data_IF_153841411284
#
_entry.id   IF_153841411284
#
_cell.length_a   1.000
_cell.length_b   1.000
_cell.length_c   1.000
_cell.angle_alpha   90.00
_cell.angle_beta   90.00
_cell.angle_gamma   90.00
#
_symmetry.space_group_name_H-M   'P 1'
#
loop_
_entity.id
_entity.type
_entity.pdbx_description
1 polymer ?
#
# COMPACT_ATOMS: atom_id res chain seq x y z
N UNK A 1 12.41 -15.05 -6.57
CA UNK A 1 12.56 -14.39 -5.04
C UNK A 1 11.37 -13.03 -5.40
N UNK A 2 10.71 -13.43 -4.02
CA UNK A 2 9.68 -12.91 -3.65
C UNK A 2 9.87 -11.27 -3.01
N UNK A 3 9.29 -9.76 -2.86
CA UNK A 3 9.51 -8.94 -2.13
C UNK A 3 7.96 -8.85 -1.41
N UNK A 4 8.40 -8.19 -0.35
CA UNK A 4 6.67 -7.50 0.16
C UNK A 4 6.58 -6.06 -0.41
N UNK A 5 6.18 -5.47 -1.13
CA UNK A 5 5.95 -4.08 -1.67
C UNK A 5 5.13 -2.84 -0.61
N UNK A 6 4.76 -3.68 0.18
CA UNK A 6 3.67 -2.78 1.26
C UNK A 6 3.96 -3.14 2.60
N UNK A 7 4.73 -2.50 3.55
CA UNK A 7 4.69 -2.92 5.20
C UNK A 7 4.32 -1.33 5.74
N UNK A 8 3.42 -1.02 6.69
CA UNK A 8 3.06 -0.09 7.92
C UNK A 8 4.08 0.04 8.91
N UNK A 9 4.45 0.92 9.36
CA UNK A 9 5.22 0.90 10.47
C UNK A 9 4.80 1.40 11.71
N UNK A 10 5.09 1.54 12.81
CA UNK A 10 3.96 2.19 14.28
C UNK A 10 4.27 3.86 13.75
N UNK A 11 4.90 4.32 12.92
CA UNK A 11 4.73 5.34 12.87
C UNK A 11 3.78 5.85 11.86
N UNK A 12 2.69 4.69 11.15
CA UNK A 12 0.91 4.94 10.63
C UNK A 12 0.20 4.35 11.99
N UNK A 13 0.29 5.60 12.79
CA UNK A 13 -0.38 5.94 14.04
C UNK A 13 -1.83 4.78 14.01
N UNK A 14 -1.71 4.13 14.80
CA UNK A 14 -3.02 2.98 15.21
C UNK A 14 -3.03 1.80 14.32
N UNK A 15 -2.45 2.00 13.17
CA UNK A 15 -2.80 1.17 12.03
C UNK A 15 -1.67 -0.36 11.76
N UNK A 16 -0.54 -0.12 13.03
CA UNK A 16 0.70 -0.89 12.42
C UNK A 16 1.28 -0.97 13.97
N UNK A 17 2.19 -1.99 14.42
CA UNK A 17 2.56 -2.51 15.68
C UNK A 17 3.89 -2.38 15.03
N UNK A 18 4.51 -2.41 13.74
CA UNK A 18 5.89 -2.84 13.34
C UNK A 18 7.18 -1.95 13.86
N UNK A 19 7.86 -2.25 14.16
CA UNK A 19 9.14 -1.80 14.49
C UNK A 19 9.95 -1.54 13.48
N UNK A 20 10.70 -0.39 13.46
CA UNK A 20 11.67 -0.23 11.81
C UNK A 20 12.78 -1.45 11.96
N UNK A 21 13.63 -1.20 13.08
CA UNK A 21 14.39 -2.53 13.12
C UNK A 21 14.07 -4.21 13.39
N UNK A 22 12.94 -4.27 14.17
CA UNK A 22 12.12 -6.08 14.17
C UNK A 22 11.86 -6.13 12.60
N UNK A 23 11.14 -4.75 11.79
CA UNK A 23 10.50 -5.41 10.63
C UNK A 23 12.04 -5.98 9.72
N UNK A 24 12.92 -5.04 9.93
CA UNK A 24 14.20 -5.45 9.14
C UNK A 24 14.86 -6.60 9.24
N UNK A 25 15.39 -6.58 10.58
CA UNK A 25 15.64 -8.55 10.90
C UNK A 25 14.52 -9.63 11.07
N UNK A 26 13.71 -8.87 10.64
CA UNK A 26 12.48 -10.45 10.52
C UNK A 26 12.66 -10.83 9.20
N UNK A 27 12.65 -9.12 8.25
CA UNK A 27 13.13 -9.63 6.83
C UNK A 27 14.33 -10.62 6.42
N UNK A 28 14.93 -10.16 6.89
CA UNK A 28 16.96 -10.38 7.14
C UNK A 28 16.70 -12.35 7.61
N UNK A 29 15.88 -12.75 8.70
CA UNK A 29 15.56 -13.73 9.22
C UNK A 29 15.06 -14.91 8.10
N UNK A 30 14.03 -14.08 7.48
CA UNK A 30 13.43 -15.03 6.62
C UNK A 30 14.29 -15.19 4.94
N UNK A 31 15.31 -14.72 5.17
CA UNK A 31 16.26 -14.39 3.63
C UNK A 31 15.78 -13.74 2.83
N UNK A 32 15.10 -12.39 3.08
CA UNK A 32 14.35 -12.00 1.63
C UNK A 32 16.22 -10.51 1.59
N UNK A 33 16.16 -10.38 0.75
CA UNK A 33 17.29 -9.36 0.17
C UNK A 33 16.92 -7.76 0.18
N UNK A 34 15.54 -8.01 -0.38
CA UNK A 34 14.91 -6.41 -0.15
C UNK A 34 13.54 -6.38 0.82
N UNK A 35 13.19 -5.09 1.34
CA UNK A 35 12.02 -5.22 2.11
C UNK A 35 11.67 -3.68 1.99
N UNK A 36 10.36 -3.27 1.48
CA UNK A 36 9.51 -2.26 1.20
C UNK A 36 9.30 -1.52 2.74
N UNK A 37 9.31 0.03 3.12
CA UNK A 37 8.32 0.89 4.03
C UNK A 37 7.63 1.58 3.38
N UNK A 38 6.47 1.78 3.39
CA UNK A 38 5.45 2.09 2.57
C UNK A 38 4.04 2.57 4.28
N UNK A 39 4.59 3.42 4.46
CA UNK A 39 4.04 4.51 5.94
C UNK A 39 2.90 5.34 5.31
N UNK A 40 1.52 5.53 5.74
CA UNK A 40 0.25 6.04 5.31
C UNK A 40 0.85 7.61 5.70
N UNK A 41 0.79 8.20 4.77
CA UNK A 41 0.56 9.77 4.36
C UNK A 41 2.25 10.45 4.99
N UNK A 42 2.72 9.40 5.90
CA UNK A 42 4.68 10.09 6.32
C UNK A 42 6.02 9.62 5.72
N UNK A 43 6.52 10.35 5.98
CA UNK A 43 8.18 9.17 6.15
C UNK A 43 8.82 9.69 7.13
N UNK A 44 8.24 9.28 8.57
CA UNK A 44 9.28 9.61 9.53
C UNK A 44 9.84 8.62 9.76
N UNK A 45 9.91 7.42 9.82
CA UNK A 45 10.87 6.24 9.38
C UNK A 45 11.91 6.07 8.57
N UNK A 46 11.61 6.98 7.10
CA UNK A 46 12.12 6.62 6.06
C UNK A 46 13.64 6.63 6.37
N UNK A 47 14.58 7.28 6.98
CA UNK A 47 15.44 7.57 7.14
C UNK A 47 16.59 6.31 8.07
N UNK A 48 15.32 6.09 9.37
CA UNK A 48 16.00 5.39 10.07
C UNK A 48 15.82 3.88 10.00
N UNK A 49 14.68 3.23 8.73
CA UNK A 49 14.37 2.49 7.86
C UNK A 49 15.83 1.94 6.78
N UNK A 50 16.39 3.43 5.93
CA UNK A 50 17.21 2.84 5.33
C UNK A 50 18.71 2.34 5.83
N UNK A 51 18.80 3.28 7.18
CA UNK A 51 19.93 2.99 8.21
C UNK A 51 20.15 1.69 8.81
N UNK A 52 18.80 1.03 9.23
CA UNK A 52 18.86 -0.35 9.43
C UNK A 52 18.97 -1.47 8.13
N UNK A 53 18.48 -0.98 7.04
CA UNK A 53 18.73 -2.27 6.08
C UNK A 53 20.17 -1.89 5.84
N UNK A 54 20.62 -1.11 5.78
CA UNK A 54 22.66 -0.93 5.33
C UNK A 54 23.14 -1.52 6.14
N UNK A 55 22.95 -1.60 7.47
CA UNK A 55 23.96 -2.48 8.64
C UNK A 55 23.35 -3.81 8.47
N UNK A 56 22.08 -4.48 7.93
CA UNK A 56 21.50 -6.19 7.51
C UNK A 56 22.04 -6.58 6.30
N UNK A 57 22.21 -5.39 5.58
CA UNK A 57 22.84 -5.82 4.05
C UNK A 57 21.49 -6.51 2.74
N UNK A 58 20.34 -5.41 3.76
CA UNK A 58 19.00 -5.36 2.88
C UNK A 58 18.79 -4.48 1.97
N UNK A 59 18.33 -4.44 0.93
CA UNK A 59 17.93 -3.61 -0.05
C UNK A 59 16.99 -2.45 0.66
N UNK A 60 16.79 -1.42 0.50
CA UNK A 60 15.32 -0.59 1.59
C UNK A 60 15.08 -0.82 -0.19
N UNK A 61 13.49 -0.56 -0.27
CA UNK A 61 12.71 0.16 -0.95
C UNK A 61 11.77 1.30 -0.02
N UNK A 62 11.83 2.71 -0.38
CA UNK A 62 11.45 3.40 -0.05
C UNK A 62 9.85 3.82 -0.33
N UNK A 63 8.95 3.91 0.63
CA UNK A 63 7.93 4.63 -0.51
C UNK A 63 6.81 5.30 0.47
N UNK A 64 5.59 5.04 0.38
CA UNK A 64 4.59 6.55 1.22
C UNK A 64 3.34 5.49 0.30
N UNK A 65 2.26 5.19 1.11
CA UNK A 65 0.75 5.01 1.18
C UNK A 65 0.02 7.12 0.86
N UNK A 66 -0.81 6.74 -0.38
CA UNK A 66 -1.55 8.37 0.37
C UNK A 66 -2.94 8.21 -0.21
N UNK A 67 -3.90 8.61 -0.07
CA UNK A 67 -4.93 8.68 -0.55
C UNK A 67 -5.05 10.07 -1.01
N UNK A 68 -5.50 9.75 -2.59
CA UNK A 68 -5.58 10.93 -3.65
C UNK A 68 -6.92 11.08 -4.20
N UNK A 69 -6.89 12.35 -3.75
CA UNK A 69 -8.58 12.29 -4.68
C UNK A 69 -8.65 12.34 -6.41
N UNK A 70 -9.21 11.46 -6.63
CA UNK A 70 -8.97 11.09 -8.20
C UNK A 70 -10.18 11.23 -8.10
N UNK A 71 -10.67 12.70 -9.57
CA UNK A 71 -11.71 13.24 -9.56
C UNK A 71 -12.77 13.33 -8.14
N UNK A 72 -13.90 12.39 -7.74
CA UNK A 72 -14.66 12.87 -7.36
C UNK A 72 -14.79 11.26 -6.24
N UNK A 73 -13.73 10.57 -6.16
CA UNK A 73 -13.80 9.70 -5.49
C UNK A 73 -12.30 9.51 -4.88
N UNK A 74 -12.09 9.05 -3.40
CA UNK A 74 -10.28 8.83 -3.23
C UNK A 74 -9.89 7.51 -3.62
N UNK A 75 -9.06 7.03 -3.82
CA UNK A 75 -8.39 5.95 -4.60
C UNK A 75 -6.93 6.17 -3.70
N UNK A 76 -6.66 4.87 -2.86
CA UNK A 76 -5.38 4.62 -2.49
C UNK A 76 -4.25 4.60 -3.34
N UNK A 77 -3.04 5.19 -2.74
CA UNK A 77 -1.67 4.78 -4.47
C UNK A 77 -1.19 4.45 -2.98
N UNK A 78 0.35 3.67 -3.40
CA UNK A 78 1.44 3.26 -3.22
C UNK A 78 2.15 4.19 -4.34
N UNK A 79 3.49 5.06 -3.65
CA UNK A 79 4.63 5.45 -4.13
C UNK A 79 5.34 4.81 -3.82
N UNK A 80 6.31 4.27 -4.76
CA UNK A 80 7.65 3.70 -4.70
C UNK A 80 8.83 4.44 -4.87
N UNK A 81 9.77 5.01 -4.50
CA UNK A 81 10.84 5.91 -4.73
C UNK A 81 11.55 4.70 -5.95
N UNK A 82 12.01 5.24 -7.29
CA UNK A 82 12.87 4.65 -8.10
C UNK A 82 14.29 5.48 -7.90
N UNK A 83 14.64 6.77 -7.39
CA UNK A 83 15.63 8.06 -7.21
C UNK A 83 15.30 8.73 -6.09
N UNK A 84 16.47 9.44 -5.78
CA UNK A 84 16.59 10.34 -4.56
C UNK A 84 15.98 11.56 -4.65
N UNK A 85 15.43 12.03 -5.95
CA UNK A 85 14.26 12.63 -6.39
C UNK A 85 13.06 12.26 -5.89
N UNK A 86 12.62 10.88 -6.37
CA UNK A 86 11.45 10.70 -5.74
C UNK A 86 11.27 10.76 -4.34
N UNK A 87 12.46 10.05 -3.92
CA UNK A 87 12.42 10.60 -2.07
C UNK A 87 11.88 12.17 -1.58
N UNK A 88 13.13 12.95 -2.15
CA UNK A 88 13.10 14.24 -1.88
C UNK A 88 11.07 15.19 -2.02
N UNK A 89 10.84 14.53 -3.28
CA UNK A 89 8.89 14.70 -3.83
C UNK A 89 8.22 13.85 -2.48
N UNK A 90 8.48 12.57 -2.30
CA UNK A 90 7.86 12.25 -1.02
C UNK A 90 8.19 12.82 0.19
N UNK A 91 8.75 13.26 0.56
CA UNK A 91 9.34 14.35 2.09
C UNK A 91 8.65 15.22 1.80
N UNK A 92 8.16 16.11 0.38
CA UNK A 92 7.86 17.43 0.54
C UNK A 92 6.28 17.27 0.26
N UNK A 93 5.60 16.17 -0.26
CA UNK A 93 4.23 15.62 -0.02
C UNK A 93 3.79 15.41 1.33
N UNK A 94 4.89 14.68 2.32
CA UNK A 94 4.26 14.19 3.37
C UNK A 94 4.10 15.27 4.10
N UNK A 95 4.86 16.47 3.94
CA UNK A 95 5.06 17.40 5.01
C UNK A 95 3.47 18.36 4.57
N UNK A 96 3.06 18.54 2.97
CA UNK A 96 1.90 18.95 2.87
C UNK A 96 0.82 18.27 3.45
N UNK A 97 0.24 16.89 2.70
CA UNK A 97 -0.82 16.09 3.80
C UNK A 97 -0.46 16.13 5.09
N UNK A 98 0.19 16.76 6.24
CA UNK A 98 0.36 16.17 7.36
C UNK A 98 -0.11 17.79 7.80
N UNK A 99 0.09 19.16 6.89
CA UNK A 99 -0.09 20.12 7.57
C UNK A 99 -1.93 20.69 7.88
N UNK A 100 -2.05 19.86 6.73
CA UNK A 100 -3.87 20.27 6.66
C UNK A 100 -4.60 19.34 6.60
N UNK A 101 -4.31 17.71 6.74
CA UNK A 101 -5.21 16.83 6.80
C UNK A 101 -5.68 17.03 4.99
N UNK A 102 -4.60 17.11 4.14
CA UNK A 102 -4.93 16.98 3.49
C UNK A 102 -5.15 15.59 2.25
N UNK A 103 -5.33 15.56 1.07
CA UNK A 103 -5.29 14.30 0.14
C UNK A 103 -4.50 14.79 -1.19
N UNK A 104 -3.85 13.80 -1.30
CA UNK A 104 -3.27 13.88 -2.55
C UNK A 104 -4.01 14.55 -3.98
N UNK A 105 -3.12 15.34 -4.78
CA UNK A 105 -4.50 15.93 -5.86
C UNK A 105 -3.77 14.49 -6.74
N UNK A 106 -4.49 14.86 -8.19
CA UNK A 106 -4.06 14.03 -9.61
C UNK A 106 -2.39 14.98 -10.04
N UNK A 107 -2.93 16.21 -9.72
CA UNK A 107 -1.45 16.72 -10.14
C UNK A 107 -0.50 16.35 -9.94
N UNK A 108 -0.08 16.40 -8.60
CA UNK A 108 1.08 15.52 -7.18
C UNK A 108 1.29 14.57 -7.69
N UNK A 109 0.20 13.00 -8.13
CA UNK A 109 0.71 12.09 -8.60
C UNK A 109 1.24 12.30 -9.67
N UNK A 110 0.58 13.39 -10.82
CA UNK A 110 1.40 13.36 -12.03
C UNK A 110 2.86 13.65 -11.86
N UNK A 111 3.04 14.53 -11.16
CA UNK A 111 4.43 15.55 -10.87
C UNK A 111 5.27 14.28 -10.35
N UNK A 112 5.39 13.30 -9.59
CA UNK A 112 5.73 11.78 -8.94
C UNK A 112 6.16 10.91 -10.06
N UNK A 113 5.48 10.86 -11.42
CA UNK A 113 5.70 9.52 -12.21
C UNK A 113 7.53 9.69 -12.47
N UNK A 114 7.87 10.75 -13.29
CA UNK A 114 9.53 10.47 -13.30
C UNK A 114 9.55 9.63 -12.31
N UNK A 115 9.90 10.24 -11.21
CA UNK A 115 10.88 9.55 -10.16
C UNK A 115 10.14 8.67 -8.72
N UNK A 116 9.11 8.66 -8.99
CA UNK A 116 8.40 7.20 -8.50
C UNK A 116 7.50 6.28 -9.18
N UNK A 117 7.42 4.97 -8.39
CA UNK A 117 6.28 4.06 -9.13
C UNK A 117 5.54 3.86 -8.52
N UNK A 118 4.40 4.06 -9.22
CA UNK A 118 2.87 3.89 -8.96
C UNK A 118 1.85 2.89 -8.79
N UNK A 119 1.46 2.56 -8.29
CA UNK A 119 0.51 1.26 -7.44
C UNK A 119 -0.68 1.89 -7.14
N UNK A 120 -2.00 1.73 -7.94
CA UNK A 120 -3.11 1.87 -7.52
C UNK A 120 -3.88 0.82 -6.23
N UNK A 121 -4.41 1.03 -5.87
CA UNK A 121 -5.10 -0.16 -4.68
C UNK A 121 -6.24 -1.06 -5.63
N UNK A 122 -6.51 -2.05 -5.93
CA UNK A 122 -7.43 -2.43 -5.78
C UNK A 122 -8.76 -2.78 -4.73
N UNK A 123 -7.83 -2.15 -3.87
CA UNK A 123 -9.14 -1.97 -2.04
C UNK A 123 -9.55 -0.80 -1.92
N UNK A 124 -10.38 -0.29 -1.16
CA UNK A 124 -10.45 1.40 -0.99
C UNK A 124 -10.98 2.02 -1.94
N UNK A 125 -11.56 1.83 -3.33
CA UNK A 125 -11.49 2.50 -4.20
C UNK A 125 -12.81 2.73 -5.19
N UNK A 126 -12.64 3.50 -6.37
CA UNK A 126 -13.87 2.25 -7.34
C UNK A 126 -13.94 1.40 -7.70
N UNK A 127 -12.34 0.64 -7.83
CA UNK A 127 -12.24 -0.15 -8.22
C UNK A 127 -13.26 -1.57 -7.13
N UNK A 128 -12.85 -1.01 -5.89
CA UNK A 128 -13.29 -1.66 -4.91
C UNK A 128 -14.67 -1.75 -5.20
N UNK A 129 -15.19 -0.62 -5.04
CA UNK A 129 -16.87 -0.17 -5.55
C UNK A 129 -17.34 -1.08 -6.70
N UNK A 130 -17.00 -0.67 -7.65
CA UNK A 130 -17.52 -1.17 -9.03
C UNK A 130 -17.31 -2.72 -8.94
N UNK A 131 -16.46 -3.80 -8.56
CA UNK A 131 -16.66 -4.90 -8.09
C UNK A 131 -17.43 -5.46 -7.07
N UNK A 132 -17.63 -4.52 -6.32
CA UNK A 132 -19.15 -5.10 -5.46
C UNK A 132 -20.78 -4.85 -6.07
N UNK A 133 -20.25 -4.18 -7.32
CA UNK A 133 -21.61 -3.88 -8.34
C UNK A 133 -21.38 -5.05 -9.35
N UNK A 134 -20.59 -5.77 -9.64
CA UNK A 134 -20.29 -6.84 -10.29
C UNK A 134 -20.20 -6.13 -11.94
N UNK A 135 -19.93 -4.58 -11.97
CA UNK A 135 -19.72 -3.85 -12.88
C UNK A 135 -18.46 -3.98 -13.61
N UNK A 136 -18.61 -4.87 -14.56
CA UNK A 136 -16.98 -4.88 -15.40
C UNK A 136 -16.65 -4.02 -16.17
N UNK A 137 -17.31 -3.47 -17.09
CA UNK A 137 -17.50 -2.55 -18.27
C UNK A 137 -17.58 -1.08 -17.18
N UNK A 138 -17.80 -0.76 -15.85
CA UNK A 138 -17.39 0.39 -15.49
C UNK A 138 -15.82 0.57 -14.87
N UNK A 139 -15.46 -0.47 -14.52
CA UNK A 139 -13.94 -0.66 -13.94
C UNK A 139 -13.64 -0.48 -15.39
N UNK A 140 -13.50 -1.30 -16.62
CA UNK A 140 -13.08 -0.88 -17.86
C UNK A 140 -12.51 0.67 -17.99
N UNK A 141 -13.79 0.96 -18.43
CA UNK A 141 -13.90 3.09 -18.44
C UNK A 141 -13.02 3.59 -17.52
N UNK A 142 -13.52 3.60 -16.32
CA UNK A 142 -12.68 4.12 -15.22
C UNK A 142 -11.25 3.76 -15.39
N UNK A 143 -10.76 2.59 -15.61
CA UNK A 143 -9.57 2.64 -15.67
C UNK A 143 -8.73 3.14 -16.56
N UNK A 144 -9.38 3.10 -17.62
CA UNK A 144 -8.96 4.12 -18.82
C UNK A 144 -8.62 5.00 -18.80
N UNK A 145 -9.37 5.78 -18.43
CA UNK A 145 -10.03 7.01 -17.94
C UNK A 145 -8.28 7.38 -17.02
N UNK A 146 -7.65 6.33 -15.72
CA UNK A 146 -6.82 6.40 -14.98
C UNK A 146 -5.87 6.25 -15.56
N UNK A 147 -5.60 5.53 -17.22
CA UNK A 147 -4.67 5.25 -17.74
C UNK A 147 -4.42 6.36 -18.91
N UNK A 148 -5.27 7.19 -19.46
CA UNK A 148 -4.36 8.39 -19.83
C UNK A 148 -4.40 9.51 -18.67
N UNK A 149 -4.60 9.12 -17.41
CA UNK A 149 -4.60 10.47 -17.17
C UNK A 149 -2.55 9.93 -16.46
N UNK A 150 -2.64 8.79 -15.85
CA UNK A 150 -1.65 8.77 -15.13
C UNK A 150 -0.16 7.77 -16.42
N UNK A 151 -1.02 7.17 -17.14
CA UNK A 151 0.20 6.33 -18.03
C UNK A 151 0.83 5.43 -17.41
N UNK A 152 1.80 5.55 -16.97
CA UNK A 152 2.53 4.52 -15.98
C UNK A 152 2.17 4.30 -14.54
N UNK A 153 1.40 3.29 -14.38
CA UNK A 153 1.23 2.55 -12.99
C UNK A 153 0.73 1.22 -13.29
N UNK A 154 0.92 0.54 -11.81
CA UNK A 154 0.23 -0.79 -11.69
C UNK A 154 -0.92 -0.78 -10.92
N UNK A 155 -1.98 -1.86 -10.80
CA UNK A 155 -2.82 -2.38 -10.19
C UNK A 155 -2.69 -3.34 -9.08
N UNK A 156 -2.50 -3.14 -8.19
CA UNK A 156 -2.15 -4.34 -6.98
C UNK A 156 -3.60 -5.04 -7.28
N UNK A 157 -2.92 -6.13 -6.78
CA UNK A 157 -3.85 -7.44 -6.60
C UNK A 157 -3.58 -8.53 -5.34
N UNK A 158 -4.87 -8.03 -4.26
CA UNK A 158 -4.44 -8.38 -2.87
C UNK A 158 -4.94 -10.18 -2.71
N UNK A 159 -4.20 -10.85 -2.31
CA UNK A 159 -3.96 -12.43 -2.14
C UNK A 159 -4.13 -12.53 -0.88
N UNK A 160 -5.42 -12.86 -0.16
CA UNK A 160 -6.03 -13.19 0.67
C UNK A 160 -6.89 -14.72 0.61
N UNK A 161 -6.90 -15.35 1.31
CA UNK A 161 -7.03 -16.70 1.61
C UNK A 161 -8.35 -17.18 0.99
N UNK A 162 -9.71 -15.81 1.09
CA UNK A 162 -10.91 -16.55 0.69
C UNK A 162 -10.82 -16.60 -0.75
N UNK A 163 -11.78 -17.92 -1.20
CA UNK A 163 -12.31 -17.70 -2.54
C UNK A 163 -12.62 -16.80 -3.35
N UNK A 164 -13.60 -16.05 -2.46
CA UNK A 164 -14.14 -14.74 -3.25
C UNK A 164 -12.59 -14.27 -3.84
N UNK A 165 -11.57 -13.47 -3.00
CA UNK A 165 -10.74 -12.47 -3.96
C UNK A 165 -9.67 -13.34 -5.08
N UNK A 166 -9.64 -14.75 -5.68
CA UNK A 166 -9.60 -15.40 -6.32
C UNK A 166 -9.90 -15.09 -7.87
N UNK A 167 -11.35 -14.96 -7.51
CA UNK A 167 -12.48 -14.78 -8.64
C UNK A 167 -12.18 -13.25 -9.03
N UNK A 168 -12.27 -12.40 -7.83
CA UNK A 168 -11.93 -10.95 -8.27
C UNK A 168 -10.33 -10.61 -8.87
N UNK A 169 -9.39 -11.17 -8.20
CA UNK A 169 -8.31 -10.79 -8.82
C UNK A 169 -8.41 -11.48 -10.50
N UNK A 170 -8.96 -12.59 -10.55
CA UNK A 170 -8.52 -12.84 -11.80
C UNK A 170 -9.43 -12.00 -12.95
N UNK A 171 -10.70 -11.49 -12.61
CA UNK A 171 -11.71 -10.35 -13.34
C UNK A 171 -10.80 -8.92 -13.41
N UNK A 172 -10.22 -8.55 -12.66
CA UNK A 172 -9.20 -7.11 -12.54
C UNK A 172 -8.62 -7.59 -13.57
N UNK A 173 -7.57 -8.66 -13.47
CA UNK A 173 -6.50 -8.94 -14.08
C UNK A 173 -6.58 -9.23 -15.38
N UNK A 174 -7.87 -9.89 -16.21
CA UNK A 174 -8.28 -9.69 -17.39
C UNK A 174 -8.95 -8.20 -17.89
N UNK A 175 -9.17 -7.87 -17.03
CA UNK A 175 -9.65 -6.07 -17.61
C UNK A 175 -8.34 -5.38 -17.92
N UNK A 176 -7.12 -5.25 -16.49
CA UNK A 176 -6.35 -4.67 -16.30
C UNK A 176 -5.33 -4.97 -17.91
N UNK A 177 -5.27 -6.43 -18.23
CA UNK A 177 -4.67 -6.96 -19.54
C UNK A 177 -4.99 -6.40 -20.83
N UNK A 178 -6.45 -6.32 -20.66
CA UNK A 178 -6.82 -5.63 -22.09
C UNK A 178 -6.68 -3.55 -22.64
N UNK A 179 -6.36 -3.39 -20.91
CA UNK A 179 -5.95 -2.40 -21.22
C UNK A 179 -4.41 -1.94 -21.19
N UNK A 180 -3.90 -3.05 -21.02
CA UNK A 180 -1.72 -2.82 -21.25
C UNK A 180 -1.79 -2.56 -19.59
N UNK A 181 -2.54 -2.23 -18.77
CA UNK A 181 -1.88 -2.09 -17.39
C UNK A 181 -1.13 -2.99 -16.09
N UNK A 182 -0.03 -3.21 -16.03
CA UNK A 182 0.21 -4.09 -15.64
C UNK A 182 -0.43 -4.57 -14.19
N UNK A 183 -0.21 -5.65 -13.20
CA UNK A 183 -0.60 -5.52 -12.38
C UNK A 183 0.51 -6.46 -11.36
N UNK A 184 0.56 -6.24 -9.93
CA UNK A 184 1.33 -7.10 -9.04
C UNK A 184 0.72 -6.88 -7.74
N UNK A 185 0.97 -8.07 -7.18
CA UNK A 185 0.37 -8.62 -6.02
C UNK A 185 1.08 -7.92 -4.99
N UNK A 186 0.33 -7.43 -4.11
CA UNK A 186 0.79 -6.83 -2.53
C UNK A 186 -0.67 -7.12 -1.56
N UNK A 187 0.57 -8.18 -0.66
CA UNK A 187 -0.18 -7.78 0.72
C UNK A 187 0.54 -6.91 1.57
N UNK A 188 -1.13 -6.30 2.43
CA UNK A 188 -1.30 -5.44 3.46
C UNK A 188 -0.33 -5.42 4.30
N UNK A 189 0.68 -5.58 5.13
CA UNK A 189 1.51 -5.94 5.99
C UNK A 189 1.46 -4.97 7.21
N UNK A 190 1.02 -5.12 8.82
CA UNK A 190 0.78 -4.36 9.33
C UNK A 190 1.07 -5.09 10.96
N UNK A 191 1.81 -6.13 10.88
CA UNK A 191 2.08 -6.63 12.11
C UNK A 191 3.06 -7.70 11.19
N UNK A 192 4.11 -8.31 12.07
CA UNK A 192 4.92 -9.86 11.80
C UNK A 192 4.77 -10.57 12.16
N UNK A 193 3.96 -11.22 13.63
CA UNK A 193 4.08 -12.50 14.00
C UNK A 193 2.51 -12.58 14.26
N UNK A 194 1.98 -13.89 13.98
CA UNK A 194 0.48 -14.41 14.31
C UNK A 194 0.29 -13.55 15.53
N UNK A 195 1.37 -13.78 16.69
CA UNK A 195 0.75 -13.32 18.20
C UNK A 195 0.98 -11.77 18.16
N UNK A 196 1.09 -10.86 17.03
CA UNK A 196 0.86 -9.45 17.22
C UNK A 196 -0.41 -9.17 16.73
N UNK A 197 -1.13 -10.29 16.13
CA UNK A 197 -2.41 -9.83 15.57
C UNK A 197 -3.42 -9.39 17.17
N UNK A 198 -3.53 -9.78 18.15
CA UNK A 198 -3.82 -9.52 19.17
C UNK A 198 -3.77 -7.52 19.47
N UNK A 199 -2.79 -7.39 19.59
CA UNK A 199 -2.50 -6.08 19.69
C UNK A 199 -2.85 -5.29 18.34
N UNK A 200 -2.62 -6.19 17.27
CA UNK A 200 -3.19 -4.89 15.70
C UNK A 200 -4.90 -4.83 16.21
N UNK A 201 -5.70 -5.60 16.46
CA UNK A 201 -6.93 -5.89 16.93
C UNK A 201 -7.38 -4.64 17.93
N UNK A 202 -6.59 -4.26 18.88
CA UNK A 202 -6.87 -3.54 19.50
C UNK A 202 -6.71 -1.62 18.68
N UNK A 203 -5.56 -2.07 18.40
CA UNK A 203 -5.00 -0.45 17.72
C UNK A 203 -6.26 -0.15 16.58
N UNK A 204 -7.04 -1.48 15.99
CA UNK A 204 -7.48 -1.13 14.95
C UNK A 204 -8.98 -0.95 15.71
N UNK A 205 -9.72 -1.58 16.29
CA UNK A 205 -10.93 -1.44 17.75
C UNK A 205 -10.64 0.35 17.96
N UNK A 206 -9.44 0.50 18.29
CA UNK A 206 -9.25 2.22 18.87
C UNK A 206 -9.59 3.72 17.65
N UNK A 207 -9.07 2.99 16.32
CA UNK A 207 -9.19 3.81 14.91
C UNK A 207 -10.54 4.06 14.89
N UNK A 208 -11.31 2.78 14.77
CA UNK A 208 -12.43 2.27 14.45
C UNK A 208 -13.49 3.29 15.41
N UNK A 209 -13.38 3.48 16.46
CA UNK A 209 -14.32 3.24 17.38
C UNK A 209 -15.28 2.53 17.95
N UNK A 210 -14.45 1.23 17.74
CA UNK A 210 -15.71 -0.18 17.91
C UNK A 210 -14.87 -0.99 18.79
N UNK A 211 -15.68 -1.43 19.56
CA UNK A 211 -14.92 -2.91 20.87
C UNK A 211 -14.14 -3.76 20.25
N UNK A 212 -13.25 -4.16 20.66
CA UNK A 212 -12.66 -5.47 20.60
C UNK A 212 -13.15 -6.59 19.60
N UNK A 213 -14.56 -7.32 19.70
CA UNK A 213 -15.47 -8.04 19.76
C UNK A 213 -15.71 -7.88 18.03
N UNK A 214 -16.38 -6.03 17.81
CA UNK A 214 -16.72 -5.77 16.82
C UNK A 214 -15.36 -5.84 15.67
N UNK A 215 -14.54 -6.01 16.01
CA UNK A 215 -13.29 -5.95 15.16
C UNK A 215 -12.97 -7.21 14.68
N UNK A 216 -13.78 -8.50 14.97
CA UNK A 216 -14.00 -9.70 14.72
C UNK A 216 -14.18 -9.82 13.05
N UNK A 217 -14.08 -8.94 12.46
CA UNK A 217 -14.60 -9.47 11.09
C UNK A 217 -13.15 -9.13 10.15
N UNK A 218 -12.92 -8.17 10.60
CA UNK A 218 -11.69 -8.18 9.65
C UNK A 218 -10.28 -9.08 10.36
N UNK A 219 -11.07 -10.25 9.99
CA UNK A 219 -9.59 -11.20 10.44
C UNK A 219 -8.55 -11.59 9.93
N UNK A 220 -7.83 -10.99 8.26
CA UNK A 220 -7.47 -11.50 7.02
C UNK A 220 -6.60 -10.58 6.78
N UNK A 221 -6.06 -9.91 8.19
CA UNK A 221 -4.45 -9.35 7.58
C UNK A 221 -3.41 -9.99 7.34
N UNK A 222 -2.43 -9.86 6.96
CA UNK A 222 -1.54 -10.99 6.84
C UNK A 222 -0.28 -10.77 7.48
N UNK A 223 0.18 -11.63 7.95
CA UNK A 223 1.43 -11.92 8.60
C UNK A 223 2.26 -11.75 7.47
N UNK A 224 3.46 -11.33 7.67
CA UNK A 224 4.92 -11.85 7.09
C UNK A 224 5.53 -12.98 6.76
N UNK A 225 4.87 -14.10 5.62
CA UNK A 225 5.02 -15.12 5.71
C UNK A 225 6.06 -15.43 4.38
N UNK A 226 6.46 -16.94 4.62
CA UNK A 226 7.50 -17.86 3.44
C UNK A 226 6.76 -17.62 2.18
#
# INVERSE_FOLDING_TARGET
>A
MSVHLYTRSSYSILTSTIRIKELVQYAKNLGYTSVALTDHNVMFAAASFIDACKKEGIHPIVGMEVDCMYHDMIVPFVLLCKDNKGYQQLMVLSSFLNEKEKTCSLEQLQSMLPHCHLIAFSEGGFIDSEMVKDDGEGIREKLQIMKNDLQDFDISLSYQEASLWKNRNAKLKRIAQSLHIPTVAINKIYYLRKEDSKAHRILRGMLEKKTIQDXXXXNHWQIFSD
#
